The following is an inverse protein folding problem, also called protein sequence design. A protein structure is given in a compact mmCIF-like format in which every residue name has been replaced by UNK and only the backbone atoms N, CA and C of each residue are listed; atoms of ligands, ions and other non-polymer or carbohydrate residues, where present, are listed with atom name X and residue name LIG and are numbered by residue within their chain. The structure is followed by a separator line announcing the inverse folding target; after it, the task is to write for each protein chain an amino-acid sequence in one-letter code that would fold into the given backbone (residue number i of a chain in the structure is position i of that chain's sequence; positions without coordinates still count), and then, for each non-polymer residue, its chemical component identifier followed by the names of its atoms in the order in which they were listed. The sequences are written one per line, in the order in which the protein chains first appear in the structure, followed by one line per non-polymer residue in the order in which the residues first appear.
data_IF_966528965224
#
_entry.id   IF_966528965224
#
_cell.length_a   1.000
_cell.length_b   1.000
_cell.length_c   1.000
_cell.angle_alpha   90.00
_cell.angle_beta   90.00
_cell.angle_gamma   90.00
#
_symmetry.space_group_name_H-M   'P 1'
#
loop_
_entity.id
_entity.type
_entity.pdbx_description
1 polymer ?
#
# COMPACT_ATOMS: atom_id res chain seq x y z
N UNK A 1 -35.37 -19.20 -11.77
CA UNK A 1 -33.40 -19.52 -12.12
C UNK A 1 -32.95 -20.45 -10.98
N UNK A 2 -32.66 -21.94 -11.51
CA UNK A 2 -31.87 -22.76 -10.78
C UNK A 2 -30.43 -22.61 -10.06
N UNK A 3 -30.29 -23.43 -9.20
CA UNK A 3 -28.57 -22.91 -9.30
C UNK A 3 -27.79 -23.25 -10.14
N UNK A 4 -28.38 -24.40 -10.72
CA UNK A 4 -27.33 -25.59 -12.30
C UNK A 4 -26.93 -24.82 -13.14
N UNK A 5 -27.86 -23.28 -13.78
CA UNK A 5 -27.58 -22.61 -14.81
C UNK A 5 -26.88 -21.79 -14.45
N UNK A 6 -26.57 -21.37 -13.19
CA UNK A 6 -25.00 -20.00 -12.83
C UNK A 6 -23.94 -20.39 -12.93
N UNK A 7 -23.78 -22.03 -13.01
CA UNK A 7 -22.85 -22.55 -12.64
C UNK A 7 -22.46 -22.99 -14.27
N UNK A 8 -23.36 -23.58 -15.12
CA UNK A 8 -22.86 -23.51 -16.35
C UNK A 8 -22.34 -22.16 -17.26
N UNK A 9 -23.13 -21.01 -16.98
CA UNK A 9 -23.31 -20.00 -17.75
C UNK A 9 -21.37 -19.55 -17.14
N UNK A 10 -21.23 -19.15 -15.77
CA UNK A 10 -20.19 -18.80 -15.39
C UNK A 10 -18.64 -20.06 -16.14
N UNK A 11 -18.70 -20.78 -16.22
CA UNK A 11 -17.98 -22.13 -16.53
C UNK A 11 -17.63 -21.70 -18.23
N UNK A 12 -18.87 -21.53 -18.47
CA UNK A 12 -18.96 -20.70 -20.33
C UNK A 12 -17.99 -19.51 -20.53
N UNK A 13 -18.39 -18.72 -19.47
CA UNK A 13 -17.81 -17.22 -19.79
C UNK A 13 -16.74 -17.30 -19.28
N UNK A 14 -15.98 -17.77 -18.47
CA UNK A 14 -14.72 -18.11 -17.79
C UNK A 14 -13.95 -18.67 -18.95
N UNK A 15 -14.01 -19.80 -19.99
CA UNK A 15 -13.82 -20.54 -21.24
C UNK A 15 -13.74 -19.46 -22.04
N UNK A 16 -14.59 -19.11 -22.12
CA UNK A 16 -14.88 -17.87 -23.18
C UNK A 16 -13.86 -16.81 -23.41
N UNK A 17 -12.84 -16.16 -21.87
CA UNK A 17 -12.33 -15.14 -21.75
C UNK A 17 -10.82 -16.16 -22.01
N UNK A 18 -10.24 -16.77 -21.31
CA UNK A 18 -8.98 -17.61 -21.67
C UNK A 18 -8.70 -18.23 -22.87
N UNK A 19 -10.35 -18.91 -23.44
CA UNK A 19 -9.91 -19.10 -24.99
C UNK A 19 -9.40 -18.04 -25.71
N UNK A 20 -9.15 -16.62 -25.40
CA UNK A 20 -8.99 -15.41 -26.35
C UNK A 20 -7.84 -15.58 -25.73
N UNK A 21 -7.38 -15.56 -24.82
CA UNK A 21 -5.83 -15.49 -24.16
C UNK A 21 -5.07 -16.37 -25.26
N UNK A 22 -3.96 -15.86 -26.57
CA UNK A 22 -3.22 -16.65 -26.80
C UNK A 22 -2.18 -17.40 -25.24
N UNK A 23 -1.59 -19.04 -25.47
CA UNK A 23 -1.22 -20.09 -24.68
C UNK A 23 -1.35 -20.11 -23.61
N UNK A 24 -2.66 -19.83 -22.88
CA UNK A 24 -3.01 -19.88 -21.69
C UNK A 24 -3.17 -21.30 -21.41
N UNK A 25 -3.93 -22.27 -22.42
CA UNK A 25 -4.35 -23.60 -22.28
C UNK A 25 -2.96 -23.95 -22.07
N UNK A 26 -1.37 -23.94 -22.85
CA UNK A 26 -0.34 -24.48 -22.30
C UNK A 26 0.14 -24.19 -20.55
N UNK A 27 -0.03 -23.08 -20.51
CA UNK A 27 0.17 -22.51 -19.30
C UNK A 27 -0.33 -23.02 -18.08
N UNK A 28 -1.62 -22.93 -18.25
CA UNK A 28 -2.39 -23.98 -17.52
C UNK A 28 -2.05 -25.15 -17.37
N UNK A 29 -2.06 -25.95 -18.58
CA UNK A 29 -1.57 -27.66 -18.50
C UNK A 29 -0.04 -27.74 -17.55
N UNK A 30 1.01 -26.98 -17.74
CA UNK A 30 2.23 -27.07 -17.24
C UNK A 30 2.19 -26.62 -15.89
N UNK A 31 1.17 -26.11 -15.20
CA UNK A 31 0.78 -25.64 -13.66
C UNK A 31 0.04 -26.83 -13.17
N UNK A 32 -0.51 -27.88 -14.13
CA UNK A 32 -1.68 -28.55 -13.10
C UNK A 32 -0.67 -30.03 -13.27
N UNK A 33 0.60 -30.71 -13.82
CA UNK A 33 0.90 -31.69 -13.86
C UNK A 33 1.77 -31.70 -12.26
N UNK A 34 2.08 -31.41 -11.63
CA UNK A 34 2.84 -31.75 -10.21
C UNK A 34 1.48 -32.37 -9.24
N UNK A 35 1.82 -33.25 -8.72
CA UNK A 35 1.29 -34.07 -7.60
C UNK A 35 0.16 -33.57 -6.52
N UNK A 36 0.11 -32.01 -6.42
CA UNK A 36 -0.93 -31.47 -5.93
C UNK A 36 -1.81 -30.69 -6.59
N UNK A 37 -1.91 -31.12 -8.06
CA UNK A 37 -2.99 -30.48 -8.78
C UNK A 37 -4.66 -30.35 -8.77
N UNK A 38 -5.29 -31.24 -7.43
CA UNK A 38 -6.46 -30.66 -7.25
C UNK A 38 -6.04 -29.29 -6.14
N UNK A 39 -5.25 -29.27 -5.49
CA UNK A 39 -5.70 -27.70 -4.67
C UNK A 39 -5.15 -26.50 -5.85
N UNK A 40 -4.28 -26.76 -6.72
CA UNK A 40 -4.08 -25.61 -7.54
C UNK A 40 -5.29 -25.35 -8.54
N UNK A 41 -5.62 -26.69 -8.88
CA UNK A 41 -6.74 -26.69 -9.48
C UNK A 41 -8.01 -25.57 -8.89
N UNK A 42 -8.65 -25.83 -7.80
CA UNK A 42 -9.20 -25.20 -6.49
C UNK A 42 -8.68 -23.76 -6.41
N UNK A 43 -7.48 -23.29 -6.90
CA UNK A 43 -7.28 -21.78 -6.22
C UNK A 43 -7.23 -21.34 -7.93
N UNK A 44 -6.98 -22.19 -9.15
CA UNK A 44 -7.25 -21.48 -10.31
C UNK A 44 -8.88 -21.21 -10.46
N UNK A 45 -9.79 -22.08 -10.20
CA UNK A 45 -11.15 -22.29 -10.50
C UNK A 45 -11.67 -21.12 -9.40
N UNK A 46 -11.49 -21.09 -8.28
CA UNK A 46 -11.75 -19.19 -7.55
C UNK A 46 -11.37 -18.38 -7.96
N UNK A 47 -10.03 -18.16 -8.73
CA UNK A 47 -9.77 -16.83 -9.15
C UNK A 47 -10.10 -16.87 -10.43
N UNK A 48 -10.26 -17.74 -11.60
CA UNK A 48 -11.45 -17.45 -12.69
C UNK A 48 -12.67 -17.55 -12.01
N UNK A 49 -13.35 -17.62 -11.14
CA UNK A 49 -14.87 -17.39 -10.58
C UNK A 49 -14.85 -15.16 -10.54
N UNK A 50 -13.70 -14.89 -9.68
CA UNK A 50 -13.38 -13.35 -9.50
C UNK A 50 -12.90 -12.81 -10.91
N UNK A 51 -12.73 -13.26 -11.59
CA UNK A 51 -12.21 -12.40 -13.32
C UNK A 51 -13.81 -12.52 -13.68
N UNK A 52 -14.27 -13.74 -13.61
CA UNK A 52 -15.65 -13.34 -14.57
C UNK A 52 -16.95 -13.10 -13.75
N UNK A 53 -16.35 -12.81 -12.53
CA UNK A 53 -17.69 -11.56 -11.76
C UNK A 53 -17.67 -10.22 -12.14
N UNK A 54 -16.03 -10.16 -12.70
CA UNK A 54 -15.60 -8.70 -12.91
C UNK A 54 -16.10 -8.38 -13.97
N UNK A 55 -15.72 -9.20 -15.53
CA UNK A 55 -16.40 -9.04 -16.60
C UNK A 55 -17.63 -9.46 -16.97
N UNK A 56 -18.35 -9.88 -16.34
CA UNK A 56 -20.00 -10.04 -15.98
C UNK A 56 -20.61 -8.68 -15.50
N UNK A 57 -19.93 -7.76 -15.00
CA UNK A 57 -20.16 -6.30 -14.80
C UNK A 57 -19.94 -5.55 -15.33
N UNK A 58 -18.78 -5.17 -16.13
CA UNK A 58 -17.93 -4.37 -16.70
C UNK A 58 -17.95 -4.77 -18.17
N UNK A 59 -18.95 -4.45 -18.83
CA UNK A 59 -18.79 -4.58 -20.68
C UNK A 59 -17.99 -3.96 -21.16
N UNK A 60 -17.41 -2.77 -20.91
CA UNK A 60 -16.08 -2.13 -21.02
C UNK A 60 -14.85 -2.32 -21.34
N UNK A 61 -14.75 -3.58 -21.42
CA UNK A 61 -13.28 -4.04 -21.39
C UNK A 61 -12.48 -3.94 -22.89
N UNK A 62 -11.43 -3.33 -22.47
CA UNK A 62 -10.92 -3.06 -23.85
C UNK A 62 -9.44 -4.69 -24.01
N UNK A 63 -10.45 -5.64 -24.90
CA UNK A 63 -10.10 -6.95 -25.27
C UNK A 63 -8.92 -6.45 -26.15
N UNK A 64 -8.73 -5.20 -26.83
CA UNK A 64 -7.53 -5.52 -28.17
C UNK A 64 -6.29 -5.51 -27.29
N UNK A 65 -5.90 -5.34 -25.79
CA UNK A 65 -4.63 -5.64 -25.28
C UNK A 65 -4.13 -7.13 -25.22
N UNK A 66 -5.72 -7.91 -25.23
CA UNK A 66 -5.56 -9.46 -24.26
C UNK A 66 -4.25 -10.28 -25.26
N UNK A 67 -3.75 -9.85 -26.39
CA UNK A 67 -3.04 -10.12 -27.73
C UNK A 67 -2.35 -9.88 -27.42
N UNK A 68 -1.16 -8.98 -26.72
CA UNK A 68 0.38 -8.31 -26.49
C UNK A 68 0.75 -9.35 -26.03
N UNK A 69 2.00 -9.51 -25.99
CA UNK A 69 3.23 -10.60 -25.63
C UNK A 69 3.51 -10.02 -23.98
N UNK A 70 3.06 -8.84 -23.83
CA UNK A 70 3.38 -8.36 -22.61
C UNK A 70 2.20 -8.80 -21.43
N UNK A 71 1.21 -8.62 -22.23
CA UNK A 71 -0.13 -8.88 -21.05
C UNK A 71 0.21 -10.38 -20.94
N UNK A 72 -0.07 -11.16 -21.96
CA UNK A 72 0.61 -12.43 -22.17
C UNK A 72 1.76 -12.91 -20.94
N UNK A 73 2.58 -12.36 -20.58
CA UNK A 73 3.83 -12.68 -20.00
C UNK A 73 3.33 -12.53 -18.73
N UNK A 74 2.73 -11.36 -18.21
CA UNK A 74 2.15 -10.57 -16.96
C UNK A 74 1.12 -11.62 -16.54
N UNK A 75 -0.05 -11.97 -17.70
CA UNK A 75 -1.04 -13.02 -17.42
C UNK A 75 -0.63 -14.34 -17.11
N UNK A 76 0.99 -14.79 -17.29
CA UNK A 76 1.19 -16.13 -16.98
C UNK A 76 2.10 -16.27 -15.70
N UNK A 77 2.86 -15.33 -15.48
CA UNK A 77 3.15 -14.82 -13.75
C UNK A 77 1.84 -14.84 -13.00
N UNK A 78 1.01 -13.73 -13.07
CA UNK A 78 -0.27 -14.22 -12.24
C UNK A 78 -0.99 -15.15 -11.59
N UNK A 79 -1.01 -16.43 -13.03
CA UNK A 79 -1.55 -17.97 -12.71
C UNK A 79 -0.50 -19.01 -11.98
N UNK A 80 0.97 -18.55 -12.29
CA UNK A 80 1.49 -19.48 -11.75
C UNK A 80 2.08 -18.74 -9.82
N UNK A 81 1.65 -17.15 -9.74
CA UNK A 81 1.15 -17.03 -8.03
C UNK A 81 -0.03 -17.13 -7.58
N UNK A 82 -0.92 -16.97 -8.41
CA UNK A 82 -2.09 -17.62 -8.18
C UNK A 82 -2.75 -18.99 -7.59
N UNK A 83 -1.96 -19.79 -8.17
CA UNK A 83 -1.95 -21.69 -7.83
C UNK A 83 -1.33 -21.68 -6.65
N UNK A 84 -0.40 -20.79 -6.47
CA UNK A 84 0.67 -20.65 -5.03
C UNK A 84 -0.67 -20.07 -3.61
N UNK A 85 -1.16 -19.21 -4.03
CA UNK A 85 -2.01 -18.50 -3.59
C UNK A 85 -2.76 -19.16 -2.75
N UNK A 86 -3.44 -18.74 -1.56
CA UNK A 86 -4.34 -19.21 -0.58
C UNK A 86 -5.23 -17.55 0.05
N UNK A 87 -4.81 -16.44 -0.40
CA UNK A 87 -5.65 -15.44 0.39
C UNK A 87 -6.31 -14.98 -0.33
N UNK A 88 -7.54 -14.57 -0.29
CA UNK A 88 -8.76 -14.13 -1.22
C UNK A 88 -8.32 -13.13 -1.56
N UNK A 89 -7.89 -11.96 -0.20
CA UNK A 89 -7.44 -10.43 -0.94
C UNK A 89 -6.03 -10.87 -1.91
N UNK A 90 -5.44 -11.55 -1.95
CA UNK A 90 -4.27 -11.40 -2.70
C UNK A 90 -4.69 -11.99 -3.82
N UNK A 91 -5.96 -12.50 -4.44
CA UNK A 91 -6.29 -12.71 -5.99
C UNK A 91 -7.22 -12.10 -6.04
N UNK A 92 -7.75 -11.37 -5.11
CA UNK A 92 -8.59 -9.81 -5.66
C UNK A 92 -7.09 -8.78 -6.13
N UNK A 93 -6.58 -8.62 -5.62
CA UNK A 93 -5.11 -7.62 -6.27
C UNK A 93 -4.63 -8.10 -7.48
N UNK A 94 -4.16 -9.67 -7.53
CA UNK A 94 -3.97 -10.60 -9.25
C UNK A 94 -4.87 -9.77 -9.78
N UNK A 95 -5.81 -10.07 -9.77
CA UNK A 95 -7.04 -9.95 -10.73
C UNK A 95 -6.97 -8.17 -11.05
N UNK A 96 -6.98 -7.46 -10.15
CA UNK A 96 -6.69 -5.89 -10.25
C UNK A 96 -5.54 -5.53 -11.21
N UNK A 97 -4.52 -6.40 -10.95
CA UNK A 97 -3.05 -6.34 -11.97
C UNK A 97 -3.56 -6.63 -13.27
N UNK A 98 -4.08 -7.61 -14.14
CA UNK A 98 -4.55 -8.08 -14.89
C UNK A 98 -5.56 -7.08 -15.46
N UNK A 99 -6.83 -6.75 -14.70
CA UNK A 99 -7.72 -5.50 -15.39
C UNK A 99 -7.11 -4.41 -15.65
N UNK A 100 -5.69 -3.91 -14.93
CA UNK A 100 -5.25 -2.51 -14.89
C UNK A 100 -4.31 -2.66 -16.76
N UNK A 101 -3.49 -3.88 -16.45
CA UNK A 101 -2.74 -4.43 -17.71
C UNK A 101 -3.90 -4.41 -18.59
N UNK A 102 -4.64 -4.98 -19.17
CA UNK A 102 -5.57 -4.79 -20.09
C UNK A 102 -6.27 -3.61 -20.33
N UNK A 103 -6.65 -2.83 -19.64
CA UNK A 103 -6.98 -1.47 -19.66
C UNK A 103 -6.89 -0.49 -20.47
N UNK A 104 -5.56 -0.48 -19.31
CA UNK A 104 -4.45 1.05 -19.67
C UNK A 104 -2.94 0.44 -18.93
N UNK A 105 -2.51 -0.55 -20.11
CA UNK A 105 -1.08 -1.07 -20.30
C UNK A 105 -0.15 -0.68 -19.33
N UNK A 106 0.44 -0.60 -18.17
CA UNK A 106 1.83 -0.09 -18.06
C UNK A 106 2.89 -0.47 -18.98
N UNK A 107 3.70 0.30 -19.60
CA UNK A 107 4.80 -0.38 -20.47
C UNK A 107 6.02 -0.48 -19.54
N UNK A 108 6.23 -0.06 -18.29
CA UNK A 108 7.19 -0.74 -17.31
C UNK A 108 6.27 -2.32 -17.02
N UNK A 109 6.96 -2.59 -17.61
CA UNK A 109 6.71 -4.59 -17.44
C UNK A 109 7.49 -4.87 -15.68
N UNK A 110 8.49 -4.37 -15.83
CA UNK A 110 9.79 -4.90 -14.73
C UNK A 110 8.62 -4.18 -13.13
N UNK A 111 8.22 -3.37 -13.68
CA UNK A 111 7.50 -2.71 -12.29
C UNK A 111 6.33 -3.04 -11.77
N UNK A 112 5.22 -3.39 -12.59
CA UNK A 112 4.82 -4.90 -12.83
C UNK A 112 4.76 -6.52 -11.95
N UNK A 113 5.74 -6.76 -12.59
CA UNK A 113 6.71 -7.68 -11.70
C UNK A 113 6.82 -7.95 -10.60
N UNK A 114 7.42 -6.58 -10.11
CA UNK A 114 8.05 -6.07 -8.73
C UNK A 114 6.99 -5.91 -7.87
N UNK A 115 5.50 -5.32 -8.19
CA UNK A 115 4.61 -5.02 -7.25
C UNK A 115 3.58 -6.26 -7.38
N UNK A 116 3.62 -7.37 -8.26
CA UNK A 116 2.77 -8.75 -8.17
C UNK A 116 4.17 -9.38 -7.06
N UNK A 117 5.39 -9.22 -7.07
CA UNK A 117 6.24 -9.83 -5.62
C UNK A 117 5.27 -9.03 -4.86
N UNK A 118 5.44 -7.91 -4.42
CA UNK A 118 5.44 -7.48 -3.79
C UNK A 118 4.00 -8.08 -2.88
N UNK A 119 2.78 -7.81 -3.51
CA UNK A 119 1.26 -8.90 -3.38
C UNK A 119 1.42 -10.12 -2.92
N UNK A 120 2.45 -10.57 -3.65
CA UNK A 120 2.71 -12.01 -3.27
C UNK A 120 3.24 -12.44 -1.45
N UNK A 121 4.56 -11.65 -1.63
CA UNK A 121 5.36 -11.77 -0.15
C UNK A 121 4.56 -10.68 0.98
N UNK A 122 3.99 -10.01 0.61
CA UNK A 122 3.26 -8.96 2.22
C UNK A 122 2.54 -9.82 2.28
N UNK A 123 2.39 -9.93 4.15
CA UNK A 123 1.27 -10.47 4.46
C UNK A 123 -0.25 -8.79 4.93
N UNK A 124 -0.90 -9.08 4.85
CA UNK A 124 -2.03 -8.24 5.47
C UNK A 124 -1.90 -7.34 6.70
N UNK A 125 -1.46 -7.76 7.51
CA UNK A 125 -0.65 -7.17 8.88
C UNK A 125 0.46 -5.88 8.27
N UNK A 126 1.39 -6.48 7.12
CA UNK A 126 2.09 -5.57 6.63
C UNK A 126 1.95 -4.59 6.05
N UNK A 127 0.66 -4.69 4.77
CA UNK A 127 -0.12 -3.84 4.15
C UNK A 127 -0.90 -3.12 4.53
N UNK A 128 -1.18 -2.62 5.89
CA UNK A 128 -2.28 -2.53 6.63
C UNK A 128 -1.16 -1.30 7.46
N UNK A 129 -0.23 -1.98 8.03
CA UNK A 129 1.19 -0.84 8.83
C UNK A 129 1.70 0.18 7.20
N UNK A 130 1.48 -0.60 6.38
CA UNK A 130 2.23 0.59 5.33
C UNK A 130 1.20 0.85 4.74
N UNK A 131 -0.54 0.95 4.90
CA UNK A 131 -1.17 2.08 4.65
C UNK A 131 -1.39 3.15 5.75
N UNK A 132 -1.06 3.11 7.17
CA UNK A 132 -1.30 4.06 8.07
C UNK A 132 0.05 4.32 7.49
N UNK A 133 1.04 4.22 7.31
CA UNK A 133 2.55 5.16 7.40
C UNK A 133 2.07 5.90 5.77
N UNK A 134 1.29 5.50 5.13
CA UNK A 134 0.69 6.58 4.06
C UNK A 134 1.25 8.38 4.84
N UNK A 135 0.53 8.57 5.90
CA UNK A 135 0.29 9.75 6.97
C UNK A 135 1.60 10.37 7.20
N UNK A 136 2.93 9.55 7.04
CA UNK A 136 4.06 10.40 7.09
C UNK A 136 5.19 9.90 5.94
N UNK A 137 4.24 11.19 4.99
CA UNK A 137 5.28 11.52 3.95
C UNK A 137 6.37 13.14 4.16
N UNK A 138 6.57 13.42 3.06
CA UNK A 138 7.64 14.05 2.66
C UNK A 138 6.67 15.40 3.51
N UNK A 139 5.39 15.90 3.31
CA UNK A 139 5.02 16.56 3.58
C UNK A 139 4.51 16.58 5.57
N UNK A 140 4.25 15.31 5.68
CA UNK A 140 4.16 15.24 7.03
C UNK A 140 5.54 15.85 8.16
N UNK A 141 6.90 15.28 7.10
CA UNK A 141 8.14 15.65 7.74
C UNK A 141 8.64 16.83 7.83
N UNK A 142 8.14 18.08 6.31
CA UNK A 142 8.09 19.71 6.90
C UNK A 142 7.00 20.28 7.95
N UNK A 143 6.00 19.39 8.13
CA UNK A 143 5.16 19.90 9.57
C UNK A 143 5.98 19.74 10.65
N UNK A 144 7.18 18.38 10.93
CA UNK A 144 7.51 18.39 11.91
C UNK A 144 8.82 19.15 12.00
N UNK A 145 9.48 19.52 10.81
CA UNK A 145 10.45 20.65 11.12
C UNK A 145 10.05 22.03 11.37
N UNK A 146 8.97 22.24 10.74
CA UNK A 146 8.46 23.61 10.93
C UNK A 146 8.47 23.44 12.91
N UNK A 147 7.54 22.52 13.12
CA UNK A 147 7.47 22.41 14.71
C UNK A 147 8.77 22.64 15.50
N UNK A 148 9.12 22.01 15.36
CA UNK A 148 10.83 22.58 15.78
C UNK A 148 11.25 23.46 15.70
N UNK A 149 11.37 24.30 14.40
CA UNK A 149 11.46 25.68 14.33
C UNK A 149 10.93 26.58 15.67
N UNK A 150 9.73 26.39 15.40
CA UNK A 150 8.60 27.46 16.40
C UNK A 150 9.17 26.80 17.86
N UNK A 151 9.48 25.55 18.38
CA UNK A 151 10.04 25.08 19.64
C UNK A 151 11.65 26.30 19.72
N UNK A 152 12.15 25.82 18.85
CA UNK A 152 13.52 26.68 18.92
C UNK A 152 13.36 28.14 19.12
N UNK A 153 12.44 28.80 18.42
CA UNK A 153 12.21 30.44 18.36
C UNK A 153 11.43 30.18 19.92
N UNK A 154 10.21 29.80 20.44
CA UNK A 154 9.93 29.76 21.69
C UNK A 154 11.00 29.77 22.77
N UNK A 155 11.77 28.87 22.92
CA UNK A 155 12.75 28.86 23.86
C UNK A 155 13.91 29.78 23.64
N UNK A 156 13.98 30.85 22.33
CA UNK A 156 15.01 31.95 22.33
C UNK A 156 14.22 32.79 22.97
N UNK A 157 12.63 33.23 22.53
CA UNK A 157 11.86 34.21 23.08
C UNK A 157 11.60 33.89 24.99
N UNK A 158 11.85 32.42 25.13
CA UNK A 158 11.88 32.46 26.90
C UNK A 158 13.42 33.30 27.25
N UNK A 159 14.44 32.44 26.63
CA UNK A 159 15.67 32.91 27.25
C UNK A 159 15.75 34.41 27.54
N UNK A 160 15.25 35.35 25.95
CA UNK A 160 15.41 37.07 25.81
C UNK A 160 14.20 37.42 27.10
N UNK A 161 13.13 36.78 27.68
CA UNK A 161 12.35 37.23 28.69
C UNK A 161 12.79 37.22 29.84
N UNK A 162 13.45 36.15 30.25
CA UNK A 162 14.46 35.78 31.37
C UNK A 162 15.29 37.27 31.44
N UNK A 163 15.78 37.60 30.17
CA UNK A 163 16.96 38.41 30.87
C UNK A 163 16.20 40.15 31.09
N UNK A 164 15.48 40.48 30.61
CA UNK A 164 15.02 41.37 30.62
C UNK A 164 14.88 42.31 32.45
N UNK A 165 15.22 43.59 32.33
CA UNK A 165 15.34 44.10 33.75
C UNK A 165 14.23 44.69 33.79
N UNK A 166 13.36 45.35 33.22
CA UNK A 166 12.18 46.15 33.50
C UNK A 166 11.20 45.52 32.42
N UNK A 167 9.85 44.91 33.47
CA UNK A 167 8.80 44.74 32.95
C UNK A 167 7.50 46.07 33.12
N UNK A 168 6.43 46.32 32.43
CA UNK A 168 5.89 47.73 32.37
C UNK A 168 4.41 46.72 31.72
N UNK A 169 3.56 46.19 32.76
CA UNK A 169 2.61 45.16 32.32
C UNK A 169 2.85 44.19 32.13
N UNK A 170 3.48 43.49 30.77
CA UNK A 170 3.61 42.49 30.10
C UNK A 170 5.21 42.60 29.22
N UNK A 171 5.73 41.36 29.11
CA UNK A 171 6.78 41.50 28.58
C UNK A 171 6.72 41.87 27.38
N UNK A 172 7.95 42.68 26.43
CA UNK A 172 7.63 43.41 25.19
C UNK A 172 8.20 42.52 24.48
N UNK A 173 8.41 40.82 24.74
CA UNK A 173 8.40 39.90 23.57
C UNK A 173 6.62 38.65 24.23
N UNK A 174 5.54 39.38 24.49
CA UNK A 174 4.59 38.40 24.57
C UNK A 174 3.89 38.13 23.39
N UNK A 175 3.41 39.16 22.63
CA UNK A 175 2.96 39.15 21.58
C UNK A 175 3.54 38.18 20.60
N UNK A 176 4.66 37.81 20.13
CA UNK A 176 5.69 36.70 19.83
C UNK A 176 5.04 35.47 20.39
N UNK A 177 5.55 35.40 21.67
CA UNK A 177 5.13 34.22 22.31
C UNK A 177 3.97 33.56 22.24
N UNK A 178 2.70 34.34 22.60
CA UNK A 178 1.42 34.02 21.79
C UNK A 178 1.15 33.27 20.59
N UNK A 179 2.25 33.93 19.69
CA UNK A 179 2.22 33.90 18.18
C UNK A 179 2.58 32.70 18.10
N UNK A 180 3.75 32.26 18.40
CA UNK A 180 4.91 30.89 18.62
C UNK A 180 4.10 29.94 19.02
N UNK A 181 3.44 29.73 20.21
CA UNK A 181 2.23 28.94 21.16
C UNK A 181 1.22 28.79 19.90
N UNK A 182 0.32 29.92 19.62
CA UNK A 182 -0.60 28.94 18.54
C UNK A 182 0.26 28.70 17.37
N UNK A 183 0.88 28.94 16.76
CA UNK A 183 1.62 27.95 15.88
C UNK A 183 1.59 26.79 16.28
N UNK A 184 2.44 26.55 17.16
CA UNK A 184 3.17 25.13 17.64
C UNK A 184 1.71 24.13 18.33
N UNK A 185 0.42 24.81 18.77
CA UNK A 185 -0.63 24.31 18.57
C UNK A 185 -1.39 23.99 17.63
N UNK A 186 -1.44 24.46 17.10
CA UNK A 186 -1.71 24.19 15.22
C UNK A 186 -1.40 23.41 14.31
N UNK A 187 -0.07 23.29 14.61
CA UNK A 187 0.87 21.71 14.16
C UNK A 187 0.58 20.71 14.97
N UNK A 188 0.85 20.82 16.37
CA UNK A 188 0.39 19.64 17.06
C UNK A 188 -0.80 18.69 17.16
N UNK A 189 -2.10 19.88 16.50
CA UNK A 189 -3.22 19.23 16.85
C UNK A 189 -3.49 18.39 15.52
N UNK A 190 -2.96 18.41 14.44
CA UNK A 190 -2.88 17.89 12.79
C UNK A 190 -1.87 16.77 13.16
N UNK A 191 -0.74 16.78 14.07
CA UNK A 191 -0.03 15.20 14.39
C UNK A 191 -0.05 14.21 15.16
N UNK A 192 -0.80 14.91 16.75
CA UNK A 192 -1.27 14.05 17.26
C UNK A 192 -1.80 12.97 17.27
N UNK A 193 -2.97 13.09 16.42
CA UNK A 193 -3.77 12.20 16.07
C UNK A 193 -3.32 10.87 15.48
N UNK A 194 -1.92 10.98 14.56
CA UNK A 194 -1.41 10.37 13.91
C UNK A 194 -0.06 9.65 14.74
N UNK A 195 0.06 10.26 15.78
CA UNK A 195 1.08 9.23 16.44
C UNK A 195 0.72 7.73 16.82
N UNK A 196 -0.29 7.42 16.97
CA UNK A 196 -1.11 5.85 17.15
C UNK A 196 -0.52 5.62 16.32
N UNK A 197 -0.71 5.53 14.69
CA UNK A 197 -0.20 4.86 13.79
C UNK A 197 0.88 4.05 13.71
N UNK A 198 1.86 4.40 14.52
CA UNK A 198 3.27 4.31 14.62
C UNK A 198 3.35 3.22 15.41
N UNK A 199 2.39 2.77 16.44
CA UNK A 199 2.50 2.06 17.38
C UNK A 199 1.78 0.82 17.15
N UNK A 200 2.34 -0.23 17.79
CA UNK A 200 1.85 -1.46 17.48
C UNK A 200 0.29 -2.08 18.36
N UNK A 201 -0.02 -1.52 18.99
CA UNK A 201 -1.44 -1.03 19.71
C UNK A 201 -2.40 -1.21 18.74
N UNK A 202 -2.18 -0.01 18.01
CA UNK A 202 -3.11 0.45 17.08
C UNK A 202 -3.77 -0.61 16.15
N UNK A 203 -2.65 -1.76 15.82
CA UNK A 203 -2.76 -2.93 14.70
C UNK A 203 -2.94 -4.11 15.23
N UNK A 204 -3.46 -3.91 16.67
CA UNK A 204 -3.57 -5.35 17.89
C UNK A 204 -2.00 -6.16 17.70
N UNK A 205 -1.01 -5.78 17.37
CA UNK A 205 0.04 -6.60 17.51
C UNK A 205 0.92 -6.58 18.69
N UNK A 206 2.25 -7.68 18.89
CA UNK A 206 3.32 -7.47 19.41
C UNK A 206 4.11 -6.32 19.27
N UNK A 207 4.72 -5.74 20.33
CA UNK A 207 6.18 -4.79 19.65
C UNK A 207 6.77 -5.08 18.43
N UNK A 208 7.29 -6.84 19.54
CA UNK A 208 8.39 -7.26 18.24
C UNK A 208 7.95 -7.86 16.81
N UNK A 209 6.53 -8.48 16.80
CA UNK A 209 5.59 -8.29 15.18
C UNK A 209 5.97 -6.94 14.42
N UNK A 210 5.15 -6.29 15.24
CA UNK A 210 5.11 -4.45 14.41
C UNK A 210 6.60 -4.37 13.99
N UNK A 211 7.46 -4.37 14.79
CA UNK A 211 9.32 -3.90 14.41
C UNK A 211 9.56 -4.95 13.51
N UNK A 212 9.35 -5.68 13.54
CA UNK A 212 9.20 -7.39 12.51
C UNK A 212 9.15 -6.55 11.23
N UNK A 213 7.72 -5.95 11.07
CA UNK A 213 6.75 -6.15 9.61
C UNK A 213 7.70 -4.68 9.15
N UNK A 214 7.95 -3.55 9.94
CA UNK A 214 8.20 -2.17 9.68
C UNK A 214 9.76 -2.60 8.99
N UNK A 215 10.23 -3.38 9.57
CA UNK A 215 11.86 -3.80 8.93
C UNK A 215 12.00 -4.27 7.26
N UNK A 216 10.88 -5.51 7.57
CA UNK A 216 10.16 -6.09 6.36
C UNK A 216 10.01 -5.31 5.13
N UNK A 217 9.27 -3.97 5.59
CA UNK A 217 8.77 -3.17 4.67
C UNK A 217 9.85 -1.79 4.26
N UNK A 218 10.53 -2.01 5.54
CA UNK A 218 11.62 -1.16 4.91
C UNK A 218 12.94 -1.93 3.71
N UNK A 219 13.10 -3.05 4.19
CA UNK A 219 13.91 -4.11 3.26
C UNK A 219 13.56 -4.16 1.84
N UNK A 220 12.02 -3.96 1.53
CA UNK A 220 11.59 -4.06 0.22
C UNK A 220 11.23 -2.57 -0.38
N UNK A 221 11.59 -1.13 0.68
CA UNK A 221 11.96 -0.10 -0.15
C UNK A 221 10.60 0.37 -0.34
N UNK A 222 9.78 0.11 0.46
CA UNK A 222 8.20 0.73 0.55
C UNK A 222 8.57 1.27 1.89
N UNK A 223 8.69 1.72 2.93
CA UNK A 223 9.43 2.33 3.89
C UNK A 223 10.43 3.21 3.85
N UNK A 224 10.89 4.29 4.36
CA UNK A 224 12.47 5.08 4.92
C UNK A 224 12.17 5.34 6.17
N UNK A 225 13.59 5.61 6.44
CA UNK A 225 13.88 5.44 8.41
C UNK A 225 14.58 7.46 8.11
N UNK A 226 13.77 7.96 8.63
CA UNK A 226 13.81 9.58 8.87
C UNK A 226 14.76 9.88 9.81
N UNK A 227 15.97 8.79 10.17
CA UNK A 227 16.81 9.46 10.91
C UNK A 227 17.67 10.94 11.04
N UNK A 228 17.63 11.19 9.80
CA UNK A 228 18.36 12.55 9.46
C UNK A 228 18.00 13.53 10.56
N UNK A 229 16.52 13.98 10.91
CA UNK A 229 16.27 14.78 11.33
C UNK A 229 15.85 14.94 12.74
N UNK A 230 16.38 13.98 13.81
CA UNK A 230 15.83 13.60 15.49
C UNK A 230 17.01 13.17 15.97
N UNK A 231 17.67 13.77 16.92
CA UNK A 231 18.34 13.77 17.88
C UNK A 231 18.02 12.76 19.05
N UNK A 232 18.49 11.48 18.98
CA UNK A 232 17.78 10.46 20.53
C UNK A 232 17.19 9.09 19.77
N UNK A 233 16.57 9.30 18.74
CA UNK A 233 15.11 8.17 17.99
C UNK A 233 16.38 7.55 17.89
N UNK A 234 15.56 6.19 18.32
CA UNK A 234 16.12 4.78 18.14
C UNK A 234 15.56 4.36 16.21
N UNK A 235 16.82 3.15 15.79
CA UNK A 235 16.39 2.64 14.58
C UNK A 235 14.69 2.35 14.44
N UNK A 236 13.66 2.35 13.22
CA UNK A 236 13.01 2.04 12.95
C UNK A 236 11.78 3.27 13.54
N UNK A 237 12.39 3.96 14.38
CA UNK A 237 10.99 4.46 15.13
C UNK A 237 10.15 5.41 14.23
N UNK A 238 10.70 6.09 13.51
CA UNK A 238 10.37 7.37 12.72
C UNK A 238 10.44 7.10 11.77
N UNK A 239 9.34 6.24 10.76
CA UNK A 239 9.42 5.53 9.76
C UNK A 239 8.78 6.59 8.89
N UNK A 240 8.93 6.84 7.57
CA UNK A 240 7.89 7.37 6.55
C UNK A 240 7.43 6.44 5.34
N UNK A 241 6.82 6.82 4.65
CA UNK A 241 6.10 5.99 3.62
C UNK A 241 7.63 6.53 2.11
N UNK A 242 8.12 5.67 1.59
CA UNK A 242 8.49 5.90 0.19
C UNK A 242 7.42 6.40 -0.98
N UNK A 243 7.78 7.24 -2.04
CA UNK A 243 7.10 7.35 -3.45
C UNK A 243 6.58 5.91 -3.92
N UNK A 244 7.67 5.22 -3.54
CA UNK A 244 7.13 3.80 -4.35
C UNK A 244 6.03 2.96 -3.63
N UNK A 245 6.41 3.30 -2.39
CA UNK A 245 5.29 3.30 -1.36
C UNK A 245 3.82 3.11 -1.06
N UNK A 246 4.29 4.30 -1.70
CA UNK A 246 2.53 5.43 -1.87
C UNK A 246 1.86 4.59 -3.30
N UNK A 247 2.87 4.63 -4.33
CA UNK A 247 2.66 4.13 -5.77
C UNK A 247 1.66 2.83 -5.56
N UNK A 248 2.89 2.20 -5.14
CA UNK A 248 1.99 0.39 -4.54
C UNK A 248 1.06 0.39 -3.98
N UNK A 249 0.40 1.09 -3.05
CA UNK A 249 -0.58 1.33 -2.47
C UNK A 249 -1.93 1.68 -3.10
N UNK A 250 -1.67 2.47 -3.95
CA UNK A 250 -2.74 3.45 -5.16
C UNK A 250 -3.03 2.44 -6.00
N UNK A 251 -2.30 1.75 -6.66
CA UNK A 251 -1.87 0.31 -7.56
C UNK A 251 -2.75 -0.90 -6.70
N UNK A 252 -2.63 -1.20 -5.29
CA UNK A 252 -3.96 -1.88 -4.63
C UNK A 252 -4.86 -1.69 -4.21
N UNK A 253 -5.01 -0.29 -4.24
CA UNK A 253 -6.17 0.21 -3.51
C UNK A 253 -7.41 0.64 -4.64
N UNK A 254 -6.68 1.09 -6.03
CA UNK A 254 -7.87 1.37 -6.68
C UNK A 254 -8.72 0.31 -7.25
N UNK A 255 -8.41 -0.89 -6.74
CA UNK A 255 -8.19 -2.29 -6.91
C UNK A 255 -10.00 -2.62 -5.97
N UNK A 256 -10.29 -1.72 -4.83
CA UNK A 256 -11.55 -1.91 -4.02
C UNK A 256 -12.84 -1.29 -4.75
N UNK A 257 -12.39 -0.34 -5.33
CA UNK A 257 -13.98 0.44 -5.85
C UNK A 257 -14.34 0.25 -7.79
#
# INVERSE_FOLDING_TARGET
MSKIDKKEILVSSAKSIFGVIPFAGTALNELFFEYNGSIKQKRLNNFIDILSEYFAKNSDVKIENIKTEDFNDIFESVLRRVVQTKSELKLIRFKDILITQLNNPIQEIELVELYLDLISSLSEEEISILHGHRNFDLNYEEEINNLNKLRDELNQITEKQKRETIIINQSRYHDDEVRVKSGIEEIEDKIEPLKKLRTSEYYELSYQKFEFYKQRLFSKGLLVDNRMNRNGSFAFQNMGITEFGLEFLDFIINSEK
#
